data_IF_285868693671
#
_entry.id   IF_285868693671
#
_cell.length_a   1.000
_cell.length_b   1.000
_cell.length_c   1.000
_cell.angle_alpha   90.00
_cell.angle_beta   90.00
_cell.angle_gamma   90.00
#
_symmetry.space_group_name_H-M   'P 1'
#
loop_
_entity.id
_entity.type
_entity.pdbx_description
1 polymer ?
#
# COMPACT_ATOMS: atom_id res chain seq x y z
N UNK A 1 -8.39 6.85 4.47
CA UNK A 1 -7.40 7.21 5.66
C UNK A 1 -7.20 8.92 6.03
N UNK A 2 -6.24 9.13 4.97
CA UNK A 2 -6.24 10.42 5.46
C UNK A 2 -7.58 11.64 5.49
N UNK A 3 -8.58 10.69 4.26
CA UNK A 3 -9.65 12.14 4.15
C UNK A 3 -10.97 11.08 5.55
N UNK A 4 -10.26 10.32 6.03
CA UNK A 4 -11.15 10.02 7.53
C UNK A 4 -10.24 10.80 8.89
N UNK A 5 -9.26 11.46 8.69
CA UNK A 5 -8.84 12.19 9.60
C UNK A 5 -8.78 13.26 9.01
N UNK A 6 -9.70 14.05 8.71
CA UNK A 6 -10.40 15.41 8.17
C UNK A 6 -9.04 15.86 6.93
N UNK A 7 -8.53 15.26 5.84
CA UNK A 7 -7.17 15.76 5.44
C UNK A 7 -8.29 15.93 3.95
N UNK A 8 -7.92 17.23 3.44
CA UNK A 8 -8.00 17.19 1.59
C UNK A 8 -7.21 16.31 1.17
N UNK A 9 -7.76 15.50 0.15
CA UNK A 9 -7.16 14.74 -0.40
C UNK A 9 -7.12 14.57 -1.88
N UNK A 10 -5.90 14.98 -2.44
CA UNK A 10 -5.70 14.78 -4.04
C UNK A 10 -5.28 13.95 -4.28
N UNK A 11 -5.55 13.05 -5.64
CA UNK A 11 -4.84 11.61 -5.58
C UNK A 11 -3.94 12.30 -7.19
N UNK A 12 -3.31 11.23 -7.90
CA UNK A 12 -2.41 11.49 -9.16
C UNK A 12 -2.36 9.92 -9.15
N UNK A 13 -3.14 9.83 -10.41
CA UNK A 13 -2.95 8.93 -11.11
C UNK A 13 -2.45 8.21 -12.46
N UNK A 14 -2.63 7.64 -13.05
CA UNK A 14 -2.32 7.15 -14.66
C UNK A 14 -3.07 6.37 -15.23
N UNK A 15 -3.71 5.69 -14.49
CA UNK A 15 -4.60 4.30 -14.75
C UNK A 15 -6.31 4.92 -14.96
N UNK A 16 -6.71 5.28 -15.93
CA UNK A 16 -8.46 5.99 -16.09
C UNK A 16 -9.61 5.17 -15.35
N UNK A 17 -9.02 3.63 -14.79
CA UNK A 17 -9.77 3.18 -14.49
C UNK A 17 -10.23 3.50 -12.75
N UNK A 18 -8.56 3.51 -12.28
CA UNK A 18 -8.50 3.67 -10.93
C UNK A 18 -8.32 5.68 -10.78
N UNK A 19 -8.52 6.12 -12.06
CA UNK A 19 -8.93 7.72 -11.89
C UNK A 19 -10.27 7.81 -11.28
N UNK A 20 -11.19 7.21 -12.19
CA UNK A 20 -12.35 7.44 -12.12
C UNK A 20 -13.06 6.50 -11.18
N UNK A 21 -12.46 5.39 -10.65
CA UNK A 21 -12.91 5.05 -9.09
C UNK A 21 -12.75 6.05 -8.36
N UNK A 22 -11.14 6.77 -8.13
CA UNK A 22 -10.83 7.79 -7.00
C UNK A 22 -11.67 9.25 -7.09
N UNK A 23 -12.34 9.45 -8.46
CA UNK A 23 -13.18 10.62 -8.33
C UNK A 23 -14.60 10.21 -7.95
N UNK A 24 -15.19 8.98 -8.56
CA UNK A 24 -16.51 8.47 -8.05
C UNK A 24 -16.27 8.47 -6.08
N UNK A 25 -15.61 8.06 -5.89
CA UNK A 25 -15.29 8.35 -4.06
C UNK A 25 -15.24 9.58 -3.29
N UNK A 26 -15.25 10.48 -4.33
CA UNK A 26 -15.09 12.06 -4.12
C UNK A 26 -13.67 12.59 -3.76
N UNK A 27 -13.01 11.59 -4.69
CA UNK A 27 -11.43 12.73 -4.63
C UNK A 27 -11.52 13.89 -5.37
N UNK A 28 -10.68 14.46 -5.75
CA UNK A 28 -9.85 15.42 -6.69
C UNK A 28 -8.88 14.90 -7.21
N UNK A 29 -8.81 14.40 -8.44
CA UNK A 29 -8.15 13.86 -9.09
C UNK A 29 -7.50 14.97 -10.31
N UNK A 30 -6.02 14.88 -9.82
CA UNK A 30 -4.85 16.19 -10.72
C UNK A 30 -3.68 16.01 -10.70
N UNK A 31 -2.69 16.44 -11.63
CA UNK A 31 -1.24 15.78 -11.92
C UNK A 31 -0.29 16.54 -11.19
N UNK A 32 0.08 15.55 -10.43
CA UNK A 32 1.60 16.12 -9.44
C UNK A 32 1.94 17.68 -9.85
N UNK A 33 2.18 17.89 -10.78
CA UNK A 33 3.01 19.18 -10.72
C UNK A 33 1.70 20.21 -10.72
N UNK A 34 0.47 20.03 -10.90
CA UNK A 34 -0.87 20.99 -10.58
C UNK A 34 -1.15 21.05 -8.88
N UNK A 35 -0.76 19.60 -8.41
CA UNK A 35 -1.45 19.61 -6.79
C UNK A 35 0.05 20.15 -5.76
N UNK A 36 1.44 19.77 -6.36
CA UNK A 36 2.26 20.13 -5.27
C UNK A 36 2.23 21.62 -4.98
N UNK A 37 1.74 22.90 -5.81
CA UNK A 37 1.90 24.44 -4.97
C UNK A 37 0.58 24.22 -4.08
N UNK A 38 -0.18 23.28 -3.68
CA UNK A 38 -1.30 22.99 -3.13
C UNK A 38 -1.43 22.02 -2.04
N UNK A 39 -0.20 21.08 -1.94
CA UNK A 39 -0.21 19.94 -0.72
C UNK A 39 1.04 20.54 0.06
N UNK A 40 0.28 20.06 1.46
CA UNK A 40 1.27 20.15 3.02
C UNK A 40 1.74 18.52 3.08
N UNK A 41 1.00 17.63 2.32
CA UNK A 41 1.90 16.47 2.51
C UNK A 41 2.42 15.30 0.95
N UNK A 42 2.90 15.06 0.74
CA UNK A 42 3.42 14.37 -0.46
C UNK A 42 3.80 12.70 0.01
N UNK A 43 2.55 12.07 -0.34
CA UNK A 43 3.07 10.39 -0.32
C UNK A 43 3.22 10.12 -1.76
N UNK A 44 3.86 9.16 -1.81
CA UNK A 44 4.56 8.55 -3.14
C UNK A 44 3.82 6.79 -2.83
N UNK A 45 3.28 5.93 -3.60
CA UNK A 45 2.48 4.69 -3.28
C UNK A 45 2.50 4.26 -5.25
N UNK A 46 3.40 4.32 -5.60
CA UNK A 46 3.33 3.98 -7.17
C UNK A 46 4.02 3.17 -7.51
N UNK A 47 4.93 2.37 -6.60
CA UNK A 47 6.05 1.38 -7.32
C UNK A 47 6.18 1.49 -8.46
N UNK A 48 6.57 2.24 -8.65
CA UNK A 48 7.24 3.25 -9.81
C UNK A 48 8.52 3.56 -9.50
N UNK A 49 8.95 4.41 -10.33
CA UNK A 49 10.39 5.43 -9.76
C UNK A 49 10.54 7.27 -10.06
N UNK A 50 11.31 7.96 -9.95
CA UNK A 50 11.09 9.21 -10.08
C UNK A 50 9.86 9.95 -10.27
N UNK A 51 9.27 9.87 -9.17
CA UNK A 51 7.65 10.24 -9.28
C UNK A 51 7.99 11.72 -8.95
N UNK A 52 8.82 12.30 -7.56
CA UNK A 52 9.22 13.26 -7.18
C UNK A 52 10.37 13.41 -7.58
N UNK A 53 10.68 14.37 -8.15
CA UNK A 53 11.74 15.12 -8.98
C UNK A 53 12.40 16.18 -8.69
N UNK A 54 13.68 16.25 -8.91
CA UNK A 54 13.87 18.25 -8.77
C UNK A 54 13.24 18.82 -8.61
N UNK A 55 12.48 19.21 -10.29
CA UNK A 55 11.45 20.46 -10.14
C UNK A 55 10.05 20.50 -9.25
N UNK A 56 9.81 19.54 -8.62
CA UNK A 56 8.68 19.16 -8.16
C UNK A 56 9.37 19.64 -6.33
N UNK A 57 10.53 19.15 -6.48
CA UNK A 57 10.65 19.41 -4.57
C UNK A 57 10.92 21.41 -4.39
N UNK A 58 11.63 21.71 -5.73
CA UNK A 58 11.66 23.42 -5.76
C UNK A 58 10.35 24.18 -6.28
N UNK A 59 9.41 23.39 -6.51
CA UNK A 59 7.97 23.99 -6.51
C UNK A 59 6.52 23.78 -5.50
N UNK A 60 7.46 23.10 -4.03
CA UNK A 60 6.96 22.58 -3.23
C UNK A 60 6.65 23.97 -1.85
N UNK A 61 5.57 24.01 -1.21
CA UNK A 61 5.46 25.08 -0.58
C UNK A 61 6.36 24.67 0.62
N UNK A 62 6.56 25.90 1.87
CA UNK A 62 7.30 25.57 3.06
C UNK A 62 6.41 25.02 4.02
N UNK A 63 7.76 23.79 4.46
CA UNK A 63 7.54 23.12 5.04
C UNK A 63 6.14 22.05 4.67
N UNK A 64 6.16 21.49 3.60
CA UNK A 64 5.78 20.24 2.68
C UNK A 64 6.49 18.96 3.00
N UNK A 65 5.86 17.73 3.79
CA UNK A 65 5.99 16.72 3.81
C UNK A 65 5.79 15.87 2.97
N UNK A 66 7.59 15.39 2.43
CA UNK A 66 7.56 14.56 1.63
C UNK A 66 7.59 12.80 2.59
N UNK A 67 6.98 11.58 1.62
CA UNK A 67 7.17 10.60 2.32
C UNK A 67 6.47 9.55 1.21
N UNK A 68 7.34 8.34 1.38
CA UNK A 68 7.09 7.15 0.34
C UNK A 68 6.64 6.08 0.75
N UNK A 69 5.41 5.17 0.39
CA UNK A 69 4.45 3.81 1.20
C UNK A 69 4.98 2.95 0.12
N UNK A 70 5.35 3.06 -1.29
CA UNK A 70 5.79 2.54 -2.40
C UNK A 70 6.79 1.51 -1.61
N UNK A 71 6.99 0.66 -2.66
CA UNK A 71 7.76 -0.59 -2.63
C UNK A 71 9.28 -0.71 -2.33
N UNK A 72 9.30 0.59 -3.15
CA UNK A 72 11.85 1.07 -3.07
C UNK A 72 11.57 2.35 -2.50
N UNK A 73 12.89 2.85 -2.15
CA UNK A 73 13.34 4.17 -2.20
C UNK A 73 13.33 5.14 -3.47
N UNK A 74 13.40 4.39 -4.35
CA UNK A 74 13.54 4.96 -5.91
C UNK A 74 11.89 6.17 -6.37
N UNK A 75 11.11 6.28 -5.45
CA UNK A 75 9.78 7.23 -6.09
C UNK A 75 10.45 8.39 -5.73
N UNK A 76 11.74 8.80 -4.88
CA UNK A 76 11.21 10.12 -4.70
C UNK A 76 13.04 10.30 -4.98
N UNK A 77 13.52 11.05 -5.95
CA UNK A 77 14.60 11.32 -6.15
C UNK A 77 15.54 12.18 -4.70
N UNK A 78 16.22 11.36 -4.16
CA UNK A 78 16.91 11.67 -2.60
C UNK A 78 18.07 11.81 -2.98
N UNK A 79 19.01 11.46 -4.37
CA UNK A 79 20.18 11.32 -4.87
C UNK A 79 20.51 13.17 -5.46
N UNK A 80 19.00 13.47 -6.43
CA UNK A 80 19.24 14.90 -6.66
C UNK A 80 18.74 15.43 -5.60
N UNK A 81 18.50 15.25 -4.64
CA UNK A 81 17.85 16.32 -3.25
C UNK A 81 19.20 16.64 -2.54
N UNK A 82 19.90 15.20 -2.57
CA UNK A 82 21.29 15.71 -1.57
C UNK A 82 22.79 16.36 -2.64
N UNK A 83 22.81 15.89 -4.26
CA UNK A 83 23.21 17.02 -4.91
C UNK A 83 23.42 18.09 -4.64
N UNK A 84 21.74 18.44 -4.74
CA UNK A 84 21.56 20.05 -5.07
C UNK A 84 21.94 21.44 -3.80
N UNK A 85 20.80 20.13 -2.66
CA UNK A 85 20.80 21.16 -1.02
C UNK A 85 20.98 20.27 -0.03
N UNK A 86 22.12 18.91 -0.59
CA UNK A 86 22.56 18.56 0.65
C UNK A 86 23.83 19.55 1.89
N UNK A 87 23.87 20.13 1.51
CA UNK A 87 24.51 21.06 2.23
C UNK A 87 23.81 22.03 3.36
N UNK A 88 22.78 22.19 2.92
CA UNK A 88 21.17 22.40 4.06
C UNK A 88 20.19 21.51 4.56
N UNK A 89 21.21 20.25 4.38
CA UNK A 89 20.01 18.81 5.24
C UNK A 89 20.86 19.26 6.34
N UNK A 90 19.52 19.26 7.50
CA UNK A 90 19.53 19.04 9.13
C UNK A 90 18.57 17.81 9.83
N UNK A 91 18.98 17.11 9.95
CA UNK A 91 18.31 16.01 10.35
C UNK A 91 17.89 16.08 11.96
N UNK A 92 16.38 16.67 11.81
CA UNK A 92 15.31 17.18 13.05
C UNK A 92 15.62 15.77 14.09
N UNK A 93 15.11 14.48 13.36
CA UNK A 93 15.35 13.83 14.42
C UNK A 93 15.44 12.63 13.25
N UNK A 94 15.67 10.96 14.73
CA UNK A 94 15.93 9.97 13.39
C UNK A 94 14.92 9.79 12.18
N UNK A 95 15.14 9.91 11.57
CA UNK A 95 14.59 9.65 9.85
C UNK A 95 13.70 10.49 9.47
N UNK A 96 14.21 11.64 10.28
CA UNK A 96 13.66 12.84 9.12
C UNK A 96 14.37 14.24 9.50
N UNK A 97 14.62 13.99 7.89
CA UNK A 97 15.35 15.38 7.28
C UNK A 97 14.76 16.60 6.99
N UNK A 98 15.28 17.82 7.16
CA UNK A 98 15.06 19.03 6.67
C UNK A 98 16.34 19.33 5.61
N UNK A 99 15.76 19.84 4.26
CA UNK A 99 16.42 20.67 3.68
C UNK A 99 15.64 22.07 3.18
N UNK A 100 15.79 22.91 2.81
CA UNK A 100 16.18 24.25 2.30
C UNK A 100 16.68 24.41 1.18
N UNK A 101 15.03 24.79 0.79
CA UNK A 101 15.45 24.79 -0.93
C UNK A 101 14.49 26.36 -1.17
N UNK A 102 15.42 26.55 -2.18
CA UNK A 102 15.18 28.20 -2.22
C UNK A 102 14.48 29.33 -0.99
N UNK A 103 14.62 28.63 -0.06
CA UNK A 103 13.82 29.39 1.00
C UNK A 103 12.64 29.35 1.81
N UNK A 104 12.44 27.49 1.19
CA UNK A 104 11.29 26.72 2.16
C UNK A 104 12.06 25.92 2.34
N UNK A 105 11.59 25.44 3.68
CA UNK A 105 11.92 24.15 4.15
C UNK A 105 10.99 23.09 3.77
N UNK A 106 12.01 21.71 3.33
CA UNK A 106 11.15 20.35 3.10
C UNK A 106 11.50 19.39 3.80
N UNK A 107 10.41 18.56 4.47
CA UNK A 107 10.82 17.50 5.47
C UNK A 107 10.49 16.55 4.60
N UNK A 108 11.80 15.49 4.54
CA UNK A 108 11.70 14.33 4.06
C UNK A 108 11.70 13.05 4.79
N UNK A 109 10.86 12.13 4.79
CA UNK A 109 10.44 10.86 5.64
C UNK A 109 11.24 10.14 5.90
N UNK A 110 12.05 9.07 5.96
CA UNK A 110 12.91 7.83 5.84
C UNK A 110 13.57 7.95 4.57
N UNK A 111 14.29 9.14 4.05
CA UNK A 111 15.04 9.19 3.12
C UNK A 111 14.58 8.63 2.06
N UNK A 112 13.25 8.96 1.70
CA UNK A 112 12.39 8.42 0.58
C UNK A 112 12.05 6.70 0.94
N UNK A 113 12.59 6.00 1.80
CA UNK A 113 12.57 4.54 1.98
C UNK A 113 11.01 4.34 2.77
N UNK A 114 10.67 3.21 2.47
CA UNK A 114 9.00 3.49 3.41
C UNK A 114 8.91 3.65 4.75
N UNK A 115 7.84 4.57 4.93
CA UNK A 115 7.60 5.43 5.84
C UNK A 115 6.93 4.82 6.80
N UNK A 116 6.71 3.70 6.84
CA UNK A 116 5.53 3.03 7.43
C UNK A 116 6.33 2.04 8.60
N UNK A 117 7.60 1.58 8.25
CA UNK A 117 8.80 0.75 8.65
C UNK A 117 10.23 2.28 9.37
N UNK A 118 10.16 3.20 8.54
CA UNK A 118 11.31 4.03 9.12
C UNK A 118 10.74 5.39 10.17
N UNK A 119 9.90 5.74 9.92
CA UNK A 119 8.98 6.28 10.92
C UNK A 119 7.54 6.15 11.87
N UNK A 120 7.35 4.65 11.60
CA UNK A 120 6.11 4.31 12.52
C UNK A 120 6.38 2.29 12.81
N UNK A 121 5.66 1.79 13.38
CA UNK A 121 5.62 0.59 13.75
C UNK A 121 5.01 -0.61 12.72
N UNK A 122 4.86 -0.07 11.53
CA UNK A 122 4.82 -1.20 10.45
C UNK A 122 2.95 -1.56 10.98
N UNK A 123 2.98 -2.88 10.33
CA UNK A 123 1.33 -3.43 10.40
C UNK A 123 1.01 -4.46 11.51
N UNK A 124 0.02 -4.06 12.13
CA UNK A 124 -0.30 -4.68 13.73
C UNK A 124 0.20 -6.13 13.38
N UNK A 125 0.56 -7.07 14.21
CA UNK A 125 1.06 -8.33 14.39
C UNK A 125 -0.16 -9.24 13.89
N UNK A 126 -1.20 -8.62 14.35
CA UNK A 126 -2.53 -9.66 13.94
C UNK A 126 -2.82 -9.53 12.41
N UNK A 127 -2.26 -8.60 12.12
CA UNK A 127 -2.39 -7.96 10.39
C UNK A 127 -1.92 -8.72 9.89
N UNK A 128 -0.30 -9.27 10.12
CA UNK A 128 0.94 -9.81 9.33
C UNK A 128 0.93 -11.54 10.23
N UNK A 129 0.10 -11.52 11.15
CA UNK A 129 -0.27 -13.49 10.96
C UNK A 129 -1.06 -13.66 10.00
N UNK A 130 -2.42 -13.10 9.25
CA UNK A 130 -2.91 -13.53 8.00
C UNK A 130 -1.51 -13.60 7.04
N UNK A 131 -0.70 -12.38 6.97
CA UNK A 131 -0.20 -13.25 5.59
C UNK A 131 1.31 -14.58 6.07
N UNK A 132 1.57 -14.32 7.32
CA UNK A 132 2.56 -15.12 7.59
C UNK A 132 2.03 -16.70 7.56
N UNK A 133 0.42 -16.88 7.83
CA UNK A 133 -0.02 -17.93 7.96
C UNK A 133 -0.20 -18.73 6.06
N UNK A 134 -0.71 -17.70 5.29
CA UNK A 134 -0.45 -17.74 3.99
C UNK A 134 0.53 -18.54 3.25
N UNK A 135 1.43 -17.88 3.56
CA UNK A 135 3.13 -17.87 3.11
C UNK A 135 2.99 -19.42 3.34
N UNK A 136 2.80 -19.35 5.02
CA UNK A 136 3.37 -21.05 5.33
C UNK A 136 2.20 -22.41 5.10
N UNK A 137 1.05 -21.98 4.61
CA UNK A 137 0.62 -23.04 4.32
C UNK A 137 0.43 -23.24 2.45
N UNK A 138 0.88 -22.29 2.27
CA UNK A 138 1.30 -21.65 0.41
C UNK A 138 2.94 -23.28 0.56
N UNK A 139 3.44 -22.79 1.47
CA UNK A 139 4.91 -24.01 1.45
C UNK A 139 4.39 -25.62 1.72
N UNK A 140 3.34 -25.90 2.44
CA UNK A 140 3.41 -27.01 2.86
C UNK A 140 2.24 -27.25 1.66
N UNK A 141 1.05 -26.75 0.88
CA UNK A 141 0.83 -27.35 -0.10
C UNK A 141 2.00 -27.48 -1.13
N UNK A 142 2.61 -26.42 -1.67
CA UNK A 142 3.53 -27.08 -2.26
C UNK A 142 4.62 -28.34 -1.73
N UNK A 143 5.22 -28.37 -0.78
CA UNK A 143 5.88 -29.43 -0.62
C UNK A 143 5.36 -31.13 -0.55
N UNK A 144 3.64 -31.04 0.24
CA UNK A 144 2.74 -31.97 -0.32
C UNK A 144 2.36 -32.46 -1.38
N UNK A 145 1.79 -31.50 -1.72
CA UNK A 145 1.50 -31.79 -3.47
C UNK A 145 2.76 -31.39 -4.37
N UNK A 146 3.41 -31.64 -4.56
CA UNK A 146 5.11 -31.40 -5.38
C UNK A 146 4.85 -31.74 -6.65
N UNK A 147 4.10 -32.64 -6.52
CA UNK A 147 3.97 -33.38 -8.33
C UNK A 147 3.06 -32.97 -9.25
N UNK A 148 2.17 -32.22 -8.38
CA UNK A 148 0.86 -31.23 -8.90
C UNK A 148 1.18 -30.21 -9.57
N UNK A 149 2.69 -29.69 -9.21
CA UNK A 149 3.00 -28.00 -9.69
C UNK A 149 3.94 -28.59 -10.62
N UNK A 150 4.42 -27.60 -11.62
CA UNK A 150 5.92 -27.69 -12.90
C UNK A 150 6.58 -26.29 -11.71
N UNK A 151 7.38 -26.31 -12.76
CA UNK A 151 8.37 -24.71 -12.41
C UNK A 151 7.38 -23.56 -12.91
N UNK A 152 6.73 -23.39 -12.53
CA UNK A 152 5.98 -22.07 -12.66
C UNK A 152 5.57 -21.52 -11.60
N UNK A 153 4.56 -20.56 -11.97
CA UNK A 153 3.75 -19.19 -10.76
C UNK A 153 2.14 -20.11 -11.12
N UNK A 154 1.68 -20.52 -9.90
CA UNK A 154 0.47 -20.60 -9.69
C UNK A 154 -0.36 -19.69 -8.95
N UNK A 155 -1.74 -19.81 -9.27
CA UNK A 155 -2.80 -19.40 -7.96
C UNK A 155 -2.60 -20.65 -7.18
N UNK A 156 -2.65 -20.56 -5.73
CA UNK A 156 -3.43 -21.80 -4.78
C UNK A 156 -4.66 -21.53 -5.06
N UNK A 157 -5.37 -23.16 -4.67
CA UNK A 157 -6.62 -23.37 -3.90
C UNK A 157 -7.11 -22.16 -3.04
N UNK A 158 -8.68 -21.53 -3.58
CA UNK A 158 -9.18 -20.45 -2.67
C UNK A 158 -9.59 -21.37 -1.14
N UNK A 159 -9.40 -22.62 -0.86
CA UNK A 159 -9.76 -23.03 0.30
C UNK A 159 -8.73 -22.44 1.46
N UNK A 160 -7.71 -22.59 0.75
CA UNK A 160 -6.14 -22.40 1.87
C UNK A 160 -6.60 -20.61 2.04
N UNK A 161 -6.75 -19.96 1.59
CA UNK A 161 -6.83 -18.17 1.92
C UNK A 161 -8.51 -18.69 2.98
N UNK A 162 -9.70 -19.26 2.86
CA UNK A 162 -10.56 -19.27 3.05
C UNK A 162 -9.98 -19.96 5.10
N UNK A 163 -9.17 -20.82 4.79
CA UNK A 163 -8.43 -21.45 5.89
C UNK A 163 -7.98 -20.68 6.81
N UNK A 164 -7.14 -19.73 6.35
CA UNK A 164 -6.36 -18.34 7.29
C UNK A 164 -7.16 -17.43 7.98
N UNK A 165 -8.34 -17.20 7.18
CA UNK A 165 -9.30 -16.45 7.59
C UNK A 165 -9.97 -16.86 8.37
N UNK A 166 -10.36 -18.41 8.30
CA UNK A 166 -11.05 -18.93 9.30
C UNK A 166 -10.05 -18.97 10.98
N UNK A 167 -9.21 -19.30 10.66
CA UNK A 167 -8.34 -19.43 11.65
C UNK A 167 -8.25 -17.93 12.44
N UNK A 168 -7.94 -17.05 11.66
CA UNK A 168 -8.11 -15.63 12.65
C UNK A 168 -9.66 -15.08 13.14
N UNK A 169 -10.41 -15.55 12.14
CA UNK A 169 -11.57 -15.02 12.97
C UNK A 169 -12.29 -15.35 13.61
N UNK A 170 -11.40 -16.96 14.66
CA UNK A 170 -12.06 -17.44 15.89
C UNK A 170 -11.61 -16.19 17.10
N UNK A 171 -10.61 -15.92 17.30
CA UNK A 171 -9.65 -14.89 17.49
C UNK A 171 -10.09 -13.83 17.95
N UNK A 172 -11.23 -12.79 16.43
CA UNK A 172 -11.97 -11.92 16.77
C UNK A 172 -13.24 -12.29 17.26
N UNK A 173 -14.26 -13.42 17.91
CA UNK A 173 -14.56 -13.88 18.52
C UNK A 173 -16.04 -13.62 17.22
N UNK A 174 -15.98 -13.87 15.95
CA UNK A 174 -16.72 -13.46 14.77
C UNK A 174 -17.31 -15.01 14.08
N UNK A 175 -19.35 -14.94 14.31
CA UNK A 175 -19.70 -16.10 14.12
C UNK A 175 -20.20 -16.28 12.36
N UNK A 176 -19.41 -16.81 11.69
CA UNK A 176 -20.17 -16.82 10.40
C UNK A 176 -21.29 -17.43 10.11
N UNK A 177 -22.35 -17.30 9.30
CA UNK A 177 -23.71 -17.48 9.09
C UNK A 177 -23.38 -19.29 8.08
N UNK A 178 -23.91 -19.95 8.52
CA UNK A 178 -23.69 -21.09 7.69
C UNK A 178 -24.90 -21.09 6.56
N UNK A 179 -24.28 -21.53 5.10
CA UNK A 179 -25.77 -22.31 4.15
C UNK A 179 -26.24 -23.56 4.41
N UNK A 180 -27.13 -23.16 4.00
CA UNK A 180 -28.19 -24.54 4.21
C UNK A 180 -27.83 -25.17 2.65
N UNK A 181 -28.66 -26.33 2.54
CA UNK A 181 -28.33 -26.96 1.07
C UNK A 181 -28.72 -25.98 0.20
N UNK A 182 -29.98 -25.98 0.12
CA UNK A 182 -31.00 -25.41 -0.83
C UNK A 182 -30.29 -23.59 -0.98
N UNK A 183 -29.37 -22.91 0.08
CA UNK A 183 -28.71 -21.94 -0.53
C UNK A 183 -27.91 -22.33 -1.30
N UNK A 184 -27.09 -23.09 -1.13
CA UNK A 184 -25.51 -23.53 -1.49
C UNK A 184 -25.88 -24.00 -2.81
N UNK A 185 -27.05 -24.91 -3.32
CA UNK A 185 -26.96 -25.24 -4.80
C UNK A 185 -27.69 -23.94 -5.28
N UNK A 186 -28.40 -23.28 -5.11
CA UNK A 186 -28.93 -21.50 -5.71
C UNK A 186 -28.30 -20.97 -6.07
N UNK A 187 -26.62 -20.92 -5.62
CA UNK A 187 -25.85 -19.59 -5.63
C UNK A 187 -24.29 -21.02 -6.48
N UNK A 188 -24.41 -22.03 -6.41
CA UNK A 188 -23.89 -22.98 -7.20
C UNK A 188 -22.51 -23.42 -6.48
N UNK A 189 -22.56 -23.45 -5.06
CA UNK A 189 -21.12 -23.59 -4.37
C UNK A 189 -21.13 -24.50 -3.31
N UNK A 190 -20.16 -25.38 -3.14
CA UNK A 190 -20.35 -26.09 -1.79
C UNK A 190 -21.01 -25.51 -0.61
N UNK A 191 -21.30 -25.94 0.21
CA UNK A 191 -21.74 -25.67 1.50
C UNK A 191 -20.68 -25.17 2.33
N UNK A 192 -19.54 -25.93 2.31
CA UNK A 192 -18.41 -25.70 3.21
C UNK A 192 -17.36 -24.91 2.53
N UNK A 193 -17.82 -24.05 1.05
CA UNK A 193 -16.56 -23.63 0.37
C UNK A 193 -15.98 -24.61 -0.65
N UNK A 194 -15.04 -23.53 -1.63
CA UNK A 194 -14.94 -22.01 -1.36
C UNK A 194 -16.65 -21.14 -1.93
N UNK A 195 -16.68 -20.22 -1.41
CA UNK A 195 -17.34 -19.35 -1.84
C UNK A 195 -17.43 -18.82 -3.34
N UNK A 196 -15.93 -18.65 -3.68
CA UNK A 196 -15.47 -17.92 -4.62
C UNK A 196 -15.05 -18.66 -5.52
N UNK A 197 -15.46 -18.43 -6.95
CA UNK A 197 -14.41 -19.05 -8.22
C UNK A 197 -13.09 -18.44 -7.84
N UNK A 198 -12.32 -19.57 -8.41
CA UNK A 198 -10.79 -19.31 -8.61
C UNK A 198 -10.31 -18.14 -9.08
N UNK A 199 -11.03 -17.64 -9.87
CA UNK A 199 -10.94 -16.32 -10.63
C UNK A 199 -10.99 -15.06 -9.80
N UNK A 200 -11.72 -15.21 -8.58
CA UNK A 200 -12.06 -14.25 -8.21
C UNK A 200 -10.97 -13.12 -7.45
N UNK A 201 -11.19 -12.36 -7.34
CA UNK A 201 -10.03 -11.09 -6.47
C UNK A 201 -11.19 -10.42 -5.19
N UNK A 202 -10.66 -10.31 -4.12
CA UNK A 202 -11.14 -9.86 -2.79
C UNK A 202 -10.37 -7.92 -3.07
#
# INVERSE_FOLDING_TARGET
SLKGAGARVIVTEIDPICALQASMDGFEVKRLETAIPEADIIVTATGNKDIVRGEHFEAMNDKTIVCNIGHFDNEIDIAWLNQHYGDSKDTIKPQVDRYNIKGNDIIVLAEGRLVNLGCATGHPSFVMSNSFTNQTLAQIELWKNSKNYDNDVYLLPKLLDEKVAKLHLEKLSVELTKLREDQAEYIGVKKEGPFKSDDYRY
#
